data_IF_590087444456
#
_entry.id   IF_590087444456
#
_cell.length_a   1.000
_cell.length_b   1.000
_cell.length_c   1.000
_cell.angle_alpha   90.00
_cell.angle_beta   90.00
_cell.angle_gamma   90.00
#
_symmetry.space_group_name_H-M   'P 1'
#
loop_
_entity.id
_entity.type
_entity.pdbx_description
1 polymer ?
#
# COMPACT_ATOMS: atom_id res chain seq x y z
N UNK A 1 18.72 -13.86 22.97
CA UNK A 1 19.62 -13.59 22.08
C UNK A 1 19.63 -15.35 21.41
N UNK A 2 19.43 -15.49 20.40
CA UNK A 2 19.16 -16.95 20.48
C UNK A 2 20.02 -17.50 19.22
N UNK A 3 21.26 -18.15 18.92
CA UNK A 3 21.11 -19.05 18.17
C UNK A 3 21.27 -18.19 16.43
N UNK A 4 22.74 -17.72 16.33
CA UNK A 4 23.20 -17.95 14.53
C UNK A 4 23.53 -19.55 14.88
N UNK A 5 22.69 -19.87 13.31
CA UNK A 5 22.91 -21.37 13.62
C UNK A 5 24.65 -21.19 12.99
N UNK A 6 25.02 -22.41 13.04
CA UNK A 6 26.38 -22.32 12.59
C UNK A 6 26.03 -23.04 11.28
N UNK A 7 25.89 -23.46 10.75
CA UNK A 7 25.40 -23.43 9.12
C UNK A 7 24.85 -21.66 8.32
N UNK A 8 24.65 -20.59 9.17
CA UNK A 8 24.71 -19.71 8.76
C UNK A 8 26.43 -18.73 8.25
N UNK A 9 26.80 -19.15 9.45
CA UNK A 9 28.45 -18.80 9.65
C UNK A 9 29.13 -19.66 8.59
N UNK A 10 28.50 -21.02 8.65
CA UNK A 10 29.32 -21.56 7.54
C UNK A 10 29.15 -21.25 5.78
N UNK A 11 27.94 -21.00 5.85
CA UNK A 11 27.46 -20.47 4.43
C UNK A 11 28.67 -18.60 4.15
N UNK A 12 28.39 -17.80 4.87
CA UNK A 12 28.71 -16.90 4.92
C UNK A 12 30.10 -16.76 4.94
N UNK A 13 31.06 -17.55 5.43
CA UNK A 13 32.15 -18.31 5.18
C UNK A 13 32.75 -18.36 3.43
N UNK A 14 31.50 -19.40 3.08
CA UNK A 14 31.96 -20.13 1.58
C UNK A 14 32.25 -18.53 1.04
N UNK A 15 31.22 -17.88 0.84
CA UNK A 15 31.26 -16.97 0.00
C UNK A 15 32.14 -15.55 0.63
N UNK A 16 33.08 -15.68 1.55
CA UNK A 16 33.74 -14.56 1.92
C UNK A 16 33.00 -13.43 2.84
N UNK A 17 31.72 -13.54 3.09
CA UNK A 17 30.55 -12.38 3.54
C UNK A 17 31.51 -12.44 5.73
N UNK A 18 31.57 -11.16 5.69
CA UNK A 18 32.03 -11.07 6.99
C UNK A 18 30.80 -10.53 7.78
N UNK A 19 30.26 -11.62 8.72
CA UNK A 19 28.67 -11.20 9.67
C UNK A 19 28.51 -9.75 10.25
N UNK A 20 29.86 -9.24 10.58
CA UNK A 20 29.94 -8.02 11.57
C UNK A 20 29.80 -6.45 10.85
N UNK A 21 29.93 -7.17 9.50
CA UNK A 21 29.79 -5.91 8.20
C UNK A 21 28.59 -6.18 7.59
N UNK A 22 27.85 -7.24 7.76
CA UNK A 22 26.62 -7.57 7.49
C UNK A 22 25.11 -6.35 8.53
N UNK A 23 25.95 -6.65 9.64
CA UNK A 23 24.73 -6.84 10.73
C UNK A 23 25.02 -4.73 10.71
N UNK A 24 26.05 -4.62 10.85
CA UNK A 24 25.96 -2.71 10.93
C UNK A 24 26.00 -2.44 9.39
N UNK A 25 25.66 -2.97 8.51
CA UNK A 25 25.20 -2.27 7.13
C UNK A 25 23.33 -2.78 7.38
N UNK A 26 23.12 -3.73 7.87
CA UNK A 26 21.81 -3.75 8.38
C UNK A 26 20.95 -2.76 9.28
N UNK A 27 21.78 -2.94 10.44
CA UNK A 27 21.85 -1.79 11.47
C UNK A 27 21.88 0.26 10.97
N UNK A 28 22.14 0.23 9.83
CA UNK A 28 22.64 1.27 9.12
C UNK A 28 21.31 1.62 8.47
N UNK A 29 20.92 0.80 7.30
CA UNK A 29 19.67 0.46 6.56
C UNK A 29 18.49 0.64 7.27
N UNK A 30 18.37 0.42 8.70
CA UNK A 30 17.10 0.31 9.46
C UNK A 30 16.97 1.91 10.01
N UNK A 31 17.84 2.21 10.75
CA UNK A 31 17.53 3.84 10.86
C UNK A 31 17.68 4.58 9.58
N UNK A 32 17.99 4.49 8.63
CA UNK A 32 17.62 5.21 7.14
C UNK A 32 16.28 4.97 6.98
N UNK A 33 15.66 3.74 7.08
CA UNK A 33 14.03 3.67 6.57
C UNK A 33 13.59 3.77 7.65
N UNK A 34 14.17 4.30 9.33
CA UNK A 34 12.73 4.56 10.04
C UNK A 34 13.08 6.24 10.12
N UNK A 35 14.25 6.88 9.50
CA UNK A 35 14.22 7.98 9.55
C UNK A 35 13.60 8.22 8.12
N UNK A 36 13.38 7.91 6.93
CA UNK A 36 12.57 7.96 6.04
C UNK A 36 11.20 8.15 6.09
N UNK A 37 10.37 6.92 7.10
CA UNK A 37 9.05 6.72 7.34
C UNK A 37 8.87 7.94 8.39
N UNK A 38 9.45 8.25 9.37
CA UNK A 38 9.86 9.77 10.12
C UNK A 38 9.04 11.06 9.26
N UNK A 39 9.55 11.08 7.92
CA UNK A 39 9.80 12.29 6.93
C UNK A 39 8.27 12.03 6.52
N UNK A 40 8.33 10.96 5.76
CA UNK A 40 6.85 10.16 4.83
C UNK A 40 5.66 11.24 5.94
N UNK A 41 5.70 10.49 7.19
CA UNK A 41 4.57 10.55 8.22
C UNK A 41 4.25 11.78 8.43
N UNK A 42 5.16 13.10 8.46
CA UNK A 42 5.40 14.52 8.56
C UNK A 42 4.58 15.38 7.13
N UNK A 43 5.14 14.76 6.27
CA UNK A 43 4.92 15.43 4.95
C UNK A 43 3.37 14.87 4.18
N UNK A 44 3.30 13.64 4.13
CA UNK A 44 2.45 13.36 3.35
C UNK A 44 0.75 13.35 4.49
N UNK A 45 -0.05 14.08 3.50
CA UNK A 45 -1.15 14.70 4.06
C UNK A 45 -2.48 13.83 3.41
N UNK A 46 -3.43 13.75 4.33
CA UNK A 46 -4.81 13.41 4.08
C UNK A 46 -5.26 13.67 2.58
N UNK A 47 -5.54 12.95 1.46
CA UNK A 47 -5.81 13.23 0.07
C UNK A 47 -4.79 12.90 -0.72
N UNK A 48 -3.29 13.16 0.22
CA UNK A 48 -2.25 12.86 -0.67
C UNK A 48 -1.62 11.09 -0.90
N UNK A 49 -0.86 11.11 -1.94
CA UNK A 49 -0.06 9.52 -2.34
C UNK A 49 1.37 9.82 -2.64
N UNK A 50 1.89 8.92 -1.94
CA UNK A 50 3.37 8.68 -1.99
C UNK A 50 4.00 7.55 -2.69
N UNK A 51 4.36 7.59 -3.54
CA UNK A 51 5.29 6.03 -4.02
C UNK A 51 6.97 6.11 -3.43
N UNK A 52 7.27 4.84 -2.98
CA UNK A 52 8.47 4.15 -2.75
C UNK A 52 8.65 3.59 -4.19
N UNK A 53 9.64 3.79 -5.04
CA UNK A 53 10.10 3.26 -5.70
C UNK A 53 11.62 2.95 -5.89
N UNK A 54 12.50 2.07 -5.94
CA UNK A 54 13.93 1.84 -6.62
C UNK A 54 14.26 0.17 -6.78
N UNK A 55 15.07 -0.29 -6.90
CA UNK A 55 15.79 -1.56 -7.20
C UNK A 55 14.97 -2.93 -6.19
N UNK A 56 14.83 -4.12 -6.40
CA UNK A 56 14.53 -4.71 -5.54
C UNK A 56 15.52 -4.75 -5.02
N UNK A 57 15.38 -5.74 -3.79
CA UNK A 57 16.22 -5.33 -2.09
C UNK A 57 16.57 -4.09 -1.99
N UNK A 58 16.34 -2.89 -2.37
CA UNK A 58 17.00 -1.23 -1.77
C UNK A 58 16.48 -1.45 -0.65
N UNK A 59 15.36 -1.55 0.03
CA UNK A 59 14.79 -1.65 1.15
C UNK A 59 12.91 -0.89 1.39
N UNK A 60 12.49 -0.66 -0.03
CA UNK A 60 11.19 -0.02 -0.05
C UNK A 60 10.24 -0.84 0.94
N UNK A 61 10.43 -1.87 1.42
CA UNK A 61 9.47 -2.91 2.27
C UNK A 61 9.33 -2.75 3.34
N UNK A 62 11.07 -2.25 4.03
CA UNK A 62 11.66 -1.96 5.25
C UNK A 62 10.73 -0.21 5.52
N UNK A 63 10.67 0.88 4.69
CA UNK A 63 10.60 1.95 4.80
C UNK A 63 9.25 1.68 4.81
N UNK A 64 8.65 0.84 3.90
CA UNK A 64 6.81 0.87 4.44
C UNK A 64 6.47 0.31 6.17
N UNK A 65 7.20 -1.19 6.48
CA UNK A 65 6.69 -1.45 7.50
C UNK A 65 7.46 -0.55 8.57
N UNK A 66 8.39 0.59 8.81
CA UNK A 66 9.09 1.64 9.47
C UNK A 66 7.65 2.16 9.89
N UNK A 67 7.27 2.55 8.59
CA UNK A 67 6.05 3.77 8.73
C UNK A 67 4.66 3.11 9.25
N UNK A 68 4.25 2.29 8.88
CA UNK A 68 3.67 0.88 9.96
C UNK A 68 3.54 1.01 11.49
N UNK A 69 4.83 0.58 11.72
CA UNK A 69 5.15 0.48 12.98
C UNK A 69 5.22 2.00 13.76
N UNK A 70 5.60 2.65 13.54
CA UNK A 70 5.43 4.30 13.72
C UNK A 70 3.79 4.87 13.86
N UNK A 71 3.31 4.43 12.63
CA UNK A 71 1.52 4.60 13.22
C UNK A 71 0.58 3.69 14.13
N UNK A 72 1.54 2.62 13.96
CA UNK A 72 0.75 1.49 15.27
C UNK A 72 1.29 2.29 16.71
N UNK A 73 2.44 3.02 17.08
CA UNK A 73 2.75 3.70 18.16
C UNK A 73 2.23 4.49 18.71
N UNK A 74 1.82 5.36 17.65
CA UNK A 74 1.03 6.57 17.58
C UNK A 74 -0.48 6.28 17.91
N UNK A 75 -0.78 4.79 17.75
CA UNK A 75 -2.35 4.62 17.63
C UNK A 75 -3.27 5.48 16.71
N UNK A 76 -2.43 5.47 15.08
CA UNK A 76 -2.69 6.22 14.74
C UNK A 76 -3.93 5.13 13.51
N UNK A 77 -5.19 5.58 12.77
CA UNK A 77 -5.68 4.45 12.11
C UNK A 77 -4.95 4.17 10.58
N UNK A 78 -4.29 3.11 10.79
CA UNK A 78 -3.19 2.58 9.77
C UNK A 78 -3.61 1.53 9.18
N UNK A 79 -3.24 0.73 8.06
CA UNK A 79 -4.12 -0.69 7.19
C UNK A 79 -2.97 -0.79 6.47
N UNK A 80 -2.39 -2.11 6.94
CA UNK A 80 -1.16 -2.53 5.31
C UNK A 80 -2.14 -3.71 4.78
N UNK A 81 -1.95 -3.38 3.35
CA UNK A 81 -2.84 -3.94 2.26
C UNK A 81 -2.55 -5.06 2.45
N UNK A 82 -2.74 -5.98 2.66
CA UNK A 82 -2.74 -7.53 2.33
C UNK A 82 -3.80 -8.52 1.91
N UNK A 83 -3.52 -8.85 0.78
CA UNK A 83 -4.12 -10.67 0.95
C UNK A 83 -4.73 -11.16 1.68
N UNK A 84 -5.92 -11.36 1.85
CA UNK A 84 -6.72 -12.27 2.81
C UNK A 84 -6.94 -13.60 2.03
N UNK A 85 -6.90 -14.62 2.81
CA UNK A 85 -6.56 -15.89 2.10
C UNK A 85 -7.92 -16.23 3.61
N UNK A 86 -9.21 -16.33 2.91
CA UNK A 86 -10.31 -16.40 3.89
C UNK A 86 -11.27 -17.31 2.99
N UNK A 87 -12.44 -18.26 4.40
CA UNK A 87 -13.04 -18.78 3.71
C UNK A 87 -14.44 -18.07 3.16
N UNK A 88 -14.55 -16.49 3.89
CA UNK A 88 -15.74 -15.31 3.80
C UNK A 88 -15.64 -15.05 2.31
N UNK A 89 -16.93 -15.20 1.77
CA UNK A 89 -17.36 -14.56 0.27
C UNK A 89 -16.32 -13.32 0.72
N UNK A 90 -16.07 -12.68 -0.97
CA UNK A 90 -15.36 -11.81 -1.05
C UNK A 90 -15.84 -10.09 -1.04
N UNK A 91 -17.47 -10.45 -0.94
CA UNK A 91 -18.29 -9.33 -0.47
C UNK A 91 -18.41 -9.26 0.78
N UNK A 92 -18.12 -10.21 1.85
CA UNK A 92 -18.78 -10.26 3.08
C UNK A 92 -17.27 -9.80 3.95
N UNK A 93 -16.18 -9.89 3.14
CA UNK A 93 -14.87 -9.28 3.77
C UNK A 93 -14.99 -8.05 3.77
N UNK A 94 -15.19 -7.09 2.73
CA UNK A 94 -15.41 -5.78 2.60
C UNK A 94 -16.80 -5.18 3.58
N UNK A 95 -17.69 -6.07 3.47
CA UNK A 95 -18.98 -5.85 4.26
C UNK A 95 -19.00 -5.41 5.40
N UNK A 96 -18.31 -6.60 6.21
CA UNK A 96 -18.10 -6.42 7.53
C UNK A 96 -17.30 -5.74 8.23
N UNK A 97 -16.23 -4.79 6.93
CA UNK A 97 -15.46 -3.82 7.63
C UNK A 97 -15.91 -2.85 7.72
N UNK A 98 -17.33 -2.29 6.81
CA UNK A 98 -18.23 -1.34 6.82
C UNK A 98 -18.65 -1.19 7.59
N UNK A 99 -19.22 -2.57 8.22
CA UNK A 99 -20.26 -2.60 9.64
C UNK A 99 -19.30 -2.16 10.74
N UNK A 100 -18.17 -2.52 10.97
CA UNK A 100 -17.33 -2.43 12.25
C UNK A 100 -17.15 -1.19 12.14
N UNK A 101 -17.22 -0.35 11.06
CA UNK A 101 -16.92 1.18 10.53
C UNK A 101 -18.02 2.29 10.82
N UNK A 102 -19.30 1.65 10.87
CA UNK A 102 -20.63 2.79 10.96
C UNK A 102 -21.15 2.11 12.36
N UNK A 103 -20.78 3.18 13.09
CA UNK A 103 -21.30 3.48 14.27
C UNK A 103 -22.81 3.05 14.31
N UNK A 104 -23.57 2.94 12.98
CA UNK A 104 -25.50 3.21 13.43
C UNK A 104 -25.63 2.30 11.98
N UNK A 105 -25.02 1.49 11.40
CA UNK A 105 -25.61 1.31 10.01
C UNK A 105 -26.60 -0.04 10.40
N UNK A 106 -27.71 -0.70 10.38
CA UNK A 106 -28.47 -2.14 10.99
C UNK A 106 -29.21 -2.15 9.40
N UNK A 107 -29.06 -1.57 8.69
CA UNK A 107 -29.33 -2.22 7.17
C UNK A 107 -28.33 -3.04 6.47
N UNK A 108 -28.31 -4.40 6.41
CA UNK A 108 -27.75 -5.63 5.63
C UNK A 108 -27.65 -4.88 4.42
N UNK A 109 -28.83 -4.93 3.63
CA UNK A 109 -28.42 -4.12 2.22
C UNK A 109 -27.91 -3.21 1.63
N UNK A 110 -28.00 -2.17 2.37
CA UNK A 110 -27.08 -0.72 2.22
C UNK A 110 -25.67 -0.71 2.44
N UNK A 111 -25.42 -1.97 3.82
CA UNK A 111 -23.91 -2.27 3.19
C UNK A 111 -23.45 -2.97 2.54
N UNK A 112 -24.26 -4.18 1.86
CA UNK A 112 -23.93 -5.27 0.74
C UNK A 112 -23.77 -3.92 -0.48
N UNK A 113 -24.56 -3.02 -0.64
CA UNK A 113 -24.31 -1.83 -1.50
C UNK A 113 -23.18 -1.45 -1.49
N UNK A 114 -23.26 -0.70 -0.40
CA UNK A 114 -21.76 0.01 -0.44
C UNK A 114 -20.27 -0.99 -0.71
N UNK A 115 -20.72 -2.59 0.32
CA UNK A 115 -19.54 -3.21 0.15
C UNK A 115 -19.56 -3.41 -1.80
N UNK A 116 -19.84 -3.53 -2.46
CA UNK A 116 -20.03 -3.94 -3.80
C UNK A 116 -19.44 -2.78 -4.57
N UNK A 117 -19.68 -1.14 -4.01
CA UNK A 117 -19.49 -0.12 -4.09
C UNK A 117 -17.76 -0.10 -4.53
N UNK A 118 -17.58 -0.60 -3.09
CA UNK A 118 -16.24 -0.78 -2.71
C UNK A 118 -14.99 -1.11 -3.50
N UNK A 119 -15.80 -2.48 -3.37
CA UNK A 119 -14.99 -3.68 -4.72
C UNK A 119 -14.86 -2.83 -5.92
N UNK A 120 -16.14 -2.66 -6.48
CA UNK A 120 -16.04 -1.90 -7.39
C UNK A 120 -14.78 -0.89 -8.03
N UNK A 121 -14.71 0.25 -6.75
CA UNK A 121 -13.36 1.01 -6.94
C UNK A 121 -11.96 0.33 -6.93
N UNK A 122 -11.65 -0.93 -6.36
CA UNK A 122 -10.64 -1.59 -6.27
C UNK A 122 -10.58 -2.45 -7.64
N UNK A 123 -11.45 -2.09 -8.98
CA UNK A 123 -11.30 -2.99 -9.81
C UNK A 123 -12.38 -4.46 -9.78
N UNK A 124 -13.01 -4.62 -8.89
CA UNK A 124 -13.50 -6.20 -8.42
C UNK A 124 -15.08 -6.14 -8.92
N UNK A 125 -15.13 -6.13 -10.03
CA UNK A 125 -16.74 -5.62 -10.33
C UNK A 125 -17.64 -6.99 -11.02
N UNK A 126 -17.02 -7.71 -10.61
CA UNK A 126 -17.57 -9.27 -11.34
C UNK A 126 -18.20 -9.95 -10.96
N UNK A 127 -19.57 -9.72 -10.39
CA UNK A 127 -20.89 -10.47 -9.69
C UNK A 127 -20.43 -11.96 -9.16
N UNK A 128 -19.95 -12.82 -10.23
CA UNK A 128 -19.69 -14.31 -9.44
C UNK A 128 -18.78 -14.24 -8.80
N UNK A 129 -17.76 -13.29 -8.45
CA UNK A 129 -17.05 -13.21 -7.39
C UNK A 129 -17.09 -12.64 -6.10
N UNK A 130 -18.47 -11.97 -5.89
CA UNK A 130 -19.03 -11.50 -4.44
C UNK A 130 -19.21 -12.85 -3.48
N UNK A 131 -19.63 -13.60 -4.24
CA UNK A 131 -20.11 -15.04 -3.29
C UNK A 131 -18.84 -15.89 -2.72
N UNK A 132 -17.82 -15.71 -4.07
CA UNK A 132 -16.53 -16.68 -4.14
C UNK A 132 -15.64 -16.28 -2.83
N UNK A 133 -15.49 -17.30 -2.10
CA UNK A 133 -14.49 -17.64 -0.72
C UNK A 133 -13.36 -16.34 -1.06
N UNK A 134 -12.78 -15.94 -0.23
CA UNK A 134 -11.27 -14.58 -0.63
C UNK A 134 -10.40 -16.11 -1.07
N UNK A 135 -10.44 -17.33 -0.52
CA UNK A 135 -9.06 -18.27 -0.47
C UNK A 135 -9.41 -18.88 -2.05
N UNK A 136 -10.25 -18.85 -2.91
CA UNK A 136 -10.59 -19.52 -3.99
C UNK A 136 -10.44 -18.65 -5.52
N UNK A 137 -10.11 -17.29 -4.88
CA UNK A 137 -10.16 -16.09 -5.97
C UNK A 137 -8.69 -16.49 -6.56
N UNK A 138 -7.95 -15.96 -8.02
CA UNK A 138 -6.63 -15.87 -8.46
C UNK A 138 -5.59 -14.47 -7.28
N UNK A 139 -4.39 -14.68 -7.69
CA UNK A 139 -3.53 -13.63 -6.90
C UNK A 139 -4.47 -12.08 -7.36
N UNK A 140 -4.06 -12.00 -8.57
CA UNK A 140 -4.90 -10.40 -9.02
C UNK A 140 -6.06 -10.41 -8.84
N UNK A 141 -7.11 -10.95 -8.30
CA UNK A 141 -8.51 -11.03 -7.77
C UNK A 141 -8.24 -10.70 -5.75
N UNK A 142 -7.54 -11.18 -5.45
CA UNK A 142 -7.05 -11.43 -4.21
C UNK A 142 -6.12 -9.93 -4.05
N UNK A 143 -5.42 -9.33 -4.72
CA UNK A 143 -4.55 -8.38 -4.81
C UNK A 143 -6.23 -7.19 -4.54
N UNK A 144 -6.90 -7.43 -5.47
CA UNK A 144 -7.85 -6.16 -5.27
C UNK A 144 -9.05 -6.34 -4.67
N UNK A 145 -8.83 -7.24 -3.81
CA UNK A 145 -10.03 -7.68 -2.93
C UNK A 145 -9.26 -7.23 -1.27
N UNK A 146 -8.08 -7.66 -1.05
CA UNK A 146 -6.73 -6.57 -0.24
C UNK A 146 -7.32 -5.11 -0.36
N UNK A 147 -6.98 -4.55 -1.54
CA UNK A 147 -7.04 -2.95 -1.84
C UNK A 147 -8.69 -2.77 -1.26
N UNK A 148 -9.86 -3.34 -1.81
CA UNK A 148 -11.01 -2.84 -1.46
C UNK A 148 -11.40 -3.09 0.10
N UNK A 149 -10.58 -3.95 0.96
CA UNK A 149 -10.63 -3.92 2.34
C UNK A 149 -9.84 -2.86 3.04
N UNK A 150 -8.88 -2.21 2.74
CA UNK A 150 -8.29 -1.21 2.76
C UNK A 150 -8.97 -0.20 2.85
N UNK A 151 -9.41 0.45 1.94
CA UNK A 151 -10.29 1.47 0.85
C UNK A 151 -11.56 1.22 2.43
N UNK A 152 -12.30 0.02 2.56
CA UNK A 152 -13.51 0.22 3.34
C UNK A 152 -13.07 0.34 4.72
N UNK A 153 -11.59 -0.13 5.14
CA UNK A 153 -10.75 -0.08 6.42
C UNK A 153 -10.83 1.70 7.11
N UNK A 154 -10.62 2.62 6.01
CA UNK A 154 -10.69 3.71 5.74
C UNK A 154 -11.55 4.69 5.90
N UNK A 155 -12.91 4.19 5.17
CA UNK A 155 -13.92 4.81 5.05
C UNK A 155 -14.74 5.76 6.89
N UNK A 156 -14.59 6.72 6.30
CA UNK A 156 -15.32 7.53 7.26
C UNK A 156 -14.15 8.20 8.59
N UNK A 157 -13.20 7.51 8.34
CA UNK A 157 -11.93 7.96 9.24
C UNK A 157 -10.97 8.70 8.61
N UNK A 158 -9.94 9.24 9.21
CA UNK A 158 -8.46 9.93 8.83
C UNK A 158 -7.94 8.53 9.17
N UNK A 159 -7.50 7.90 8.31
CA UNK A 159 -6.59 6.84 7.62
C UNK A 159 -5.32 7.15 6.93
N UNK A 160 -4.62 5.75 7.11
CA UNK A 160 -3.46 5.87 6.15
C UNK A 160 -3.30 4.24 5.63
N UNK A 161 -3.59 4.41 4.21
CA UNK A 161 -3.35 2.93 3.62
C UNK A 161 -1.82 2.63 3.06
N UNK A 162 -1.16 1.80 3.54
CA UNK A 162 0.35 1.37 2.77
C UNK A 162 0.07 0.06 2.15
N UNK A 163 0.24 -0.08 0.71
CA UNK A 163 0.38 -1.22 0.21
C UNK A 163 1.87 -1.70 -0.66
N UNK A 164 2.17 -2.50 0.51
CA UNK A 164 3.64 -3.20 -0.35
C UNK A 164 3.59 -3.71 -1.36
N UNK A 165 4.23 -4.00 -2.67
CA UNK A 165 4.65 -4.74 -3.74
C UNK A 165 2.71 -4.17 -4.55
N UNK A 166 2.92 -2.94 -4.25
CA UNK A 166 1.33 -2.42 -4.81
C UNK A 166 1.57 -2.66 -6.47
N UNK A 167 0.31 -3.46 -7.01
CA UNK A 167 0.28 -3.84 -8.18
C UNK A 167 0.77 -4.67 -9.21
N UNK A 168 1.94 -5.21 -8.16
CA UNK A 168 2.62 -6.51 -8.79
C UNK A 168 2.02 -7.44 -9.61
N UNK A 169 1.09 -8.58 -8.83
CA UNK A 169 0.50 -9.31 -9.15
C UNK A 169 -0.80 -8.84 -10.83
N UNK A 170 -0.76 -7.91 -11.05
CA UNK A 170 -1.65 -7.23 -11.96
C UNK A 170 -1.49 -6.97 -13.31
N UNK A 171 -2.16 -7.89 -14.33
CA UNK A 171 -1.65 -7.01 -15.64
C UNK A 171 -1.98 -5.29 -15.96
N UNK A 172 -1.26 -4.86 -16.51
CA UNK A 172 -1.18 -3.47 -17.02
C UNK A 172 -2.03 -2.49 -16.84
N UNK A 173 -2.98 -3.24 -17.47
CA UNK A 173 -4.44 -2.02 -17.89
C UNK A 173 -4.92 -2.37 -16.77
N UNK A 174 -5.16 -3.22 -15.75
CA UNK A 174 -6.14 -3.13 -14.72
C UNK A 174 -5.27 -2.35 -13.29
N UNK A 175 -3.67 -2.86 -13.83
CA UNK A 175 -2.65 -1.77 -12.71
C UNK A 175 -3.37 -0.63 -12.70
N UNK A 176 -3.04 0.00 -14.86
CA UNK A 176 -4.00 1.50 -14.45
C UNK A 176 -5.01 1.76 -14.29
N UNK A 177 -6.20 0.93 -14.31
CA UNK A 177 -7.46 1.18 -13.79
C UNK A 177 -7.71 1.49 -12.83
N UNK A 178 -6.87 0.22 -11.93
CA UNK A 178 -7.39 0.36 -10.29
C UNK A 178 -6.68 1.66 -9.75
N UNK A 179 -5.26 1.72 -10.00
CA UNK A 179 -4.00 2.66 -9.31
C UNK A 179 -5.36 4.46 -9.74
N UNK A 180 -5.79 4.57 -10.67
CA UNK A 180 -6.70 5.66 -11.35
C UNK A 180 -7.99 5.55 -10.41
N UNK A 181 -8.58 4.63 -10.21
CA UNK A 181 -9.41 4.63 -9.48
C UNK A 181 -9.67 5.22 -7.55
N UNK A 182 -8.42 4.35 -7.47
CA UNK A 182 -8.05 4.44 -6.01
C UNK A 182 -7.36 5.79 -5.84
N UNK A 183 -6.58 6.66 -6.78
CA UNK A 183 -6.36 7.97 -7.07
C UNK A 183 -7.43 8.66 -6.32
N UNK A 184 -8.32 8.30 -7.64
CA UNK A 184 -9.05 9.19 -7.23
C UNK A 184 -10.35 9.37 -6.37
N UNK A 185 -10.42 8.50 -5.72
CA UNK A 185 -10.94 7.90 -4.17
C UNK A 185 -10.58 8.35 -3.11
N UNK A 186 -9.04 8.63 -2.95
CA UNK A 186 -8.33 9.23 -2.08
C UNK A 186 -8.29 10.93 -2.29
N UNK A 187 -8.41 11.03 -3.06
CA UNK A 187 -8.53 12.79 -3.50
C UNK A 187 -9.84 13.24 -3.28
N UNK A 188 -10.78 12.61 -3.58
CA UNK A 188 -12.19 12.77 -3.22
C UNK A 188 -12.68 12.76 -1.90
N UNK A 189 -12.01 11.77 -1.48
CA UNK A 189 -12.88 11.35 0.07
C UNK A 189 -11.54 12.35 1.17
N UNK A 190 -10.91 12.95 0.84
CA UNK A 190 -9.65 13.78 2.17
C UNK A 190 -9.73 13.10 3.12
N UNK A 191 -10.05 11.63 3.27
CA UNK A 191 -9.90 10.80 4.88
C UNK A 191 -9.25 10.14 4.45
N UNK A 192 -8.33 9.69 3.62
CA UNK A 192 -7.32 8.39 3.58
C UNK A 192 -6.01 9.13 2.69
N UNK A 193 -5.10 8.48 3.48
CA UNK A 193 -3.37 8.89 2.64
C UNK A 193 -3.12 7.51 2.12
N UNK A 194 -2.43 7.31 0.85
CA UNK A 194 -1.39 5.92 0.92
C UNK A 194 -0.13 6.61 0.75
N UNK A 195 0.78 4.71 0.91
CA UNK A 195 1.67 4.80 0.46
C UNK A 195 1.75 3.42 -0.06
N UNK A 196 2.85 3.42 -1.25
CA UNK A 196 2.53 2.30 -2.30
C UNK A 196 4.60 2.37 -2.07
N UNK A 197 4.22 0.98 -2.39
CA UNK A 197 6.13 0.71 -2.64
C UNK A 197 5.60 -0.18 -3.63
N UNK A 198 6.81 -0.05 -5.04
CA UNK A 198 6.30 -0.82 -6.30
C UNK A 198 8.06 -0.75 -6.71
N UNK A 199 8.60 -1.61 -7.25
CA UNK A 199 9.47 -1.51 -8.54
C UNK A 199 9.35 -1.30 -9.72
N UNK A 200 7.83 -1.41 -10.04
CA UNK A 200 7.83 -0.57 -11.30
C UNK A 200 7.54 0.65 -11.30
N UNK A 201 8.15 1.14 -12.43
CA UNK A 201 8.22 2.87 -12.54
C UNK A 201 7.15 3.44 -13.30
N UNK A 202 6.34 2.58 -13.86
CA UNK A 202 5.18 2.65 -14.73
C UNK A 202 4.03 3.17 -13.48
N UNK A 203 3.94 3.13 -13.13
CA UNK A 203 3.11 3.23 -11.46
C UNK A 203 2.82 4.58 -11.43
N UNK A 204 4.17 4.92 -11.50
CA UNK A 204 4.45 7.30 -11.57
C UNK A 204 3.27 7.54 -12.39
N UNK A 205 3.21 7.01 -13.27
CA UNK A 205 2.14 7.69 -14.71
C UNK A 205 0.49 7.49 -14.25
N UNK A 206 0.51 6.15 -13.51
CA UNK A 206 -0.82 5.73 -13.07
C UNK A 206 -1.08 6.08 -12.09
N UNK A 207 -0.29 6.14 -11.00
CA UNK A 207 -0.91 7.09 -9.67
C UNK A 207 -0.69 8.25 -9.33
N UNK A 208 -0.12 9.04 -10.37
CA UNK A 208 0.35 10.39 -10.16
C UNK A 208 0.70 10.79 -8.74
N UNK A 209 1.41 10.46 -7.96
CA UNK A 209 2.15 10.68 -6.82
C UNK A 209 2.48 12.09 -6.70
N UNK A 210 2.09 12.63 -5.39
CA UNK A 210 2.08 14.11 -4.34
C UNK A 210 3.62 13.99 -4.23
N UNK A 211 4.12 12.48 -3.83
CA UNK A 211 5.76 12.40 -3.34
C UNK A 211 6.12 11.19 -3.67
N UNK A 212 7.09 11.31 -4.34
CA UNK A 212 8.04 10.32 -4.68
C UNK A 212 9.20 10.48 -4.05
N UNK A 213 9.18 8.73 -3.47
CA UNK A 213 10.70 8.15 -2.26
C UNK A 213 11.61 7.17 -3.32
N UNK A 214 12.49 7.80 -3.72
CA UNK A 214 12.86 7.56 -4.76
C UNK A 214 14.24 6.18 -3.03
N UNK A 215 14.46 4.84 -3.62
CA UNK A 215 15.41 4.08 -2.33
C UNK A 215 16.82 3.60 -3.19
N UNK A 216 17.63 3.96 -3.38
CA UNK A 216 19.20 3.08 -3.55
C UNK A 216 19.88 1.88 -2.93
N UNK A 217 20.01 1.18 -4.08
CA UNK A 217 21.04 -0.08 -3.09
C UNK A 217 21.92 0.27 -1.75
N UNK A 218 22.54 1.77 -1.67
CA UNK A 218 23.25 1.33 -0.41
C UNK A 218 21.96 1.99 0.59
N UNK A 219 21.04 1.64 0.37
CA UNK A 219 19.75 2.49 1.60
C UNK A 219 19.66 4.10 1.04
N UNK A 220 20.40 5.11 0.74
CA UNK A 220 20.22 6.10 1.06
C UNK A 220 18.43 6.54 0.11
N UNK A 221 17.99 7.69 0.49
CA UNK A 221 16.86 7.96 0.39
C UNK A 221 16.44 9.20 -0.13
N UNK A 222 15.87 9.53 -1.34
CA UNK A 222 15.25 11.16 -1.81
C UNK A 222 14.44 11.12 -2.19
N UNK A 223 13.57 12.32 -1.37
CA UNK A 223 12.27 12.53 -1.16
C UNK A 223 12.00 13.82 -2.71
N UNK A 224 11.41 13.50 -3.05
CA UNK A 224 10.79 14.72 -3.82
C UNK A 224 9.02 15.12 -4.14
N UNK A 225 8.83 16.34 -4.04
CA UNK A 225 7.69 16.52 -4.14
C UNK A 225 6.99 16.78 -5.73
N UNK A 226 6.16 16.22 -6.14
CA UNK A 226 5.48 16.52 -7.69
C UNK A 226 4.60 17.46 -7.59
N UNK A 227 4.57 19.04 -8.06
CA UNK A 227 3.72 19.63 -8.22
C UNK A 227 2.61 19.36 -9.33
N UNK A 228 1.60 19.27 -8.93
CA UNK A 228 0.84 19.13 -9.93
C UNK A 228 -0.02 19.73 -11.31
N UNK A 229 0.41 20.86 -10.98
CA UNK A 229 0.12 21.93 -11.88
C UNK A 229 1.18 21.81 -13.22
N UNK A 230 1.02 20.86 -13.80
CA UNK A 230 1.22 20.53 -15.25
C UNK A 230 -0.32 20.21 -16.29
N UNK A 231 -1.54 20.65 -15.93
CA UNK A 231 -2.09 20.06 -16.61
C UNK A 231 -2.46 21.84 -17.26
N UNK A 232 -2.27 21.44 -19.01
CA UNK A 232 -2.57 22.20 -19.90
C UNK A 232 -3.75 22.75 -19.87
N UNK A 233 -3.60 23.90 -18.98
CA UNK A 233 -5.18 24.92 -19.31
C UNK A 233 -5.63 25.27 -20.74
N UNK A 234 -5.77 24.31 -21.68
CA UNK A 234 -6.67 25.04 -23.29
C UNK A 234 -7.75 25.50 -22.87
N UNK A 235 -7.41 26.36 -22.54
CA UNK A 235 -7.99 27.83 -23.13
C UNK A 235 -9.04 27.56 -24.04
N UNK A 236 -10.24 27.13 -23.92
CA UNK A 236 -11.25 27.51 -25.05
C UNK A 236 -11.10 28.41 -25.42
N UNK A 237 -11.30 28.66 -26.68
CA UNK A 237 -11.13 29.96 -27.24
C UNK A 237 -12.61 30.13 -27.84
N UNK A 238 -13.11 30.76 -27.30
CA UNK A 238 -14.38 31.50 -27.72
C UNK A 238 -14.36 32.75 -28.40
#
# INVERSE_FOLDING_TARGET
>A
MATHTESVRFAEAIFGLDPDTRDSNHQRRLACAYKTAERIDRILKFGQIALITGPSGSGKSLIARSLFDILQKKKANATWITSTDSDIPAVEVVASLHRSRANHCTDSSQTLVQAMRTMARAGLAEAALFGTPARSLSDGQRARLALAAGVASTSNKHGTLIADEFCSTLDRTTAACVSTSITRWIRASRCARMVCASAHHDLLAMLNPDWIVIVEMNGLTHIEHRNRHGACRRRSRA
#
